data_IF_882180132098
#
_entry.id   IF_882180132098
#
_cell.length_a   1.000
_cell.length_b   1.000
_cell.length_c   1.000
_cell.angle_alpha   90.00
_cell.angle_beta   90.00
_cell.angle_gamma   90.00
#
_symmetry.space_group_name_H-M   'P 1'
#
loop_
_entity.id
_entity.type
_entity.pdbx_description
1 polymer ?
#
# COMPACT_ATOMS: atom_id res chain seq x y z
N UNK A 1 16.77 -9.44 17.42
CA UNK A 1 15.18 -9.97 17.73
C UNK A 1 14.29 -8.55 17.32
N UNK A 2 13.36 -8.75 16.64
CA UNK A 2 12.07 -7.61 17.05
C UNK A 2 12.09 -7.29 18.26
N UNK A 3 12.02 -6.01 18.87
CA UNK A 3 11.49 -5.65 19.89
C UNK A 3 10.09 -6.25 20.21
N UNK A 4 9.38 -7.14 20.71
CA UNK A 4 7.80 -7.24 21.16
C UNK A 4 6.57 -5.81 21.67
N UNK A 5 7.45 -4.81 21.16
CA UNK A 5 6.80 -3.59 20.96
C UNK A 5 5.85 -3.39 20.35
N UNK A 6 4.66 -3.33 20.53
CA UNK A 6 3.59 -2.64 19.65
C UNK A 6 3.94 -1.19 18.85
N UNK A 7 4.04 -1.48 17.67
CA UNK A 7 4.32 -0.16 16.61
C UNK A 7 3.12 0.47 15.54
N UNK A 8 2.63 1.21 15.91
CA UNK A 8 1.93 2.19 15.08
C UNK A 8 2.14 3.35 14.26
N UNK A 9 1.51 3.32 13.21
CA UNK A 9 1.88 4.50 12.25
C UNK A 9 0.26 5.12 11.90
N UNK A 10 0.80 6.51 11.75
CA UNK A 10 -0.52 7.30 11.27
C UNK A 10 0.41 7.75 10.24
N UNK A 11 0.23 7.63 9.01
CA UNK A 11 0.38 7.74 7.61
C UNK A 11 -0.35 8.47 6.31
N UNK A 12 -0.41 9.77 6.79
CA UNK A 12 -1.21 11.10 6.08
C UNK A 12 -0.87 11.07 4.41
N UNK A 13 -1.10 11.04 3.70
CA UNK A 13 -0.88 12.05 2.40
C UNK A 13 -0.95 13.23 2.33
N UNK A 14 -0.36 13.89 1.94
CA UNK A 14 -0.24 15.73 2.23
C UNK A 14 -0.93 15.94 0.38
N UNK A 15 -1.81 15.56 0.21
CA UNK A 15 -2.88 15.61 -0.90
C UNK A 15 -4.02 16.50 -0.55
N UNK A 16 -4.07 16.95 0.70
CA UNK A 16 -4.97 18.18 1.13
C UNK A 16 -4.94 18.29 2.48
N UNK A 17 -5.85 19.05 3.17
CA UNK A 17 -5.25 19.48 4.50
C UNK A 17 -6.62 18.41 5.27
N UNK A 18 -6.12 17.67 6.59
CA UNK A 18 -5.97 17.54 7.29
C UNK A 18 -7.39 17.84 8.10
N UNK A 19 -8.52 16.84 7.81
CA UNK A 19 -9.67 16.53 8.53
C UNK A 19 -9.80 16.11 9.79
N UNK A 20 -11.21 16.39 10.34
CA UNK A 20 -11.32 15.64 11.74
C UNK A 20 -11.24 14.36 11.71
N UNK A 21 -11.71 13.51 10.36
CA UNK A 21 -11.56 12.01 10.17
C UNK A 21 -10.49 11.73 10.29
N UNK A 22 -9.32 12.21 9.44
CA UNK A 22 -7.78 11.71 9.55
C UNK A 22 -7.45 11.92 11.20
N UNK A 23 -7.43 13.48 11.99
CA UNK A 23 -7.18 13.41 13.33
C UNK A 23 -7.95 12.14 14.15
N UNK A 24 -9.27 11.85 13.69
CA UNK A 24 -9.52 10.69 14.55
C UNK A 24 -8.91 9.22 14.87
N UNK A 25 -8.53 9.24 13.37
CA UNK A 25 -7.63 7.64 12.87
C UNK A 25 -6.12 8.07 13.61
N UNK A 26 -5.63 8.90 13.62
CA UNK A 26 -4.68 9.58 14.17
C UNK A 26 -4.75 9.38 15.88
N UNK A 27 -5.32 9.80 16.29
CA UNK A 27 -5.61 9.32 18.13
C UNK A 27 -6.09 7.70 18.43
N UNK A 28 -6.56 7.27 17.50
CA UNK A 28 -6.77 5.85 17.65
C UNK A 28 -5.37 5.19 17.99
N UNK A 29 -5.11 5.82 16.90
CA UNK A 29 -3.63 4.79 16.47
C UNK A 29 -2.61 5.30 17.72
N UNK A 30 -2.22 6.35 17.95
CA UNK A 30 -2.09 7.34 19.58
C UNK A 30 -2.05 6.35 20.51
N UNK A 31 -3.45 6.11 20.63
CA UNK A 31 -3.56 5.69 21.93
C UNK A 31 -3.40 4.40 22.17
N UNK A 32 -3.73 3.15 21.11
CA UNK A 32 -3.21 1.84 20.73
C UNK A 32 -1.69 1.74 21.05
N UNK A 33 -0.66 2.74 20.57
CA UNK A 33 0.50 2.46 21.16
C UNK A 33 0.72 2.85 22.33
N UNK A 34 0.38 4.36 22.67
CA UNK A 34 0.63 4.72 24.32
C UNK A 34 -0.05 3.51 25.09
N UNK A 35 -0.82 2.53 24.86
CA UNK A 35 -1.88 1.76 26.08
C UNK A 35 -0.53 0.57 25.82
N UNK A 36 -0.20 0.08 24.80
CA UNK A 36 0.91 -0.94 25.26
C UNK A 36 2.41 -0.64 25.24
N UNK A 37 2.52 0.59 25.55
CA UNK A 37 4.08 1.24 26.28
C UNK A 37 4.79 0.73 24.82
N UNK A 38 3.98 1.17 23.37
CA UNK A 38 4.78 0.93 22.20
C UNK A 38 5.21 2.50 21.59
N UNK A 39 5.16 2.50 19.86
CA UNK A 39 5.99 3.68 19.11
C UNK A 39 5.16 3.88 18.32
N UNK A 40 4.67 5.08 18.34
CA UNK A 40 3.79 5.54 17.48
C UNK A 40 4.80 6.50 16.09
N UNK A 41 4.67 6.09 15.31
CA UNK A 41 5.44 6.21 13.76
C UNK A 41 4.37 7.37 13.05
N UNK A 42 5.20 8.26 12.76
CA UNK A 42 4.50 9.72 11.52
C UNK A 42 5.13 9.67 10.51
N UNK A 43 4.41 8.87 9.58
CA UNK A 43 4.86 8.61 8.00
C UNK A 43 4.54 9.60 7.19
N UNK A 44 4.97 10.53 6.29
CA UNK A 44 4.36 11.11 5.07
C UNK A 44 4.50 10.06 3.76
N UNK A 45 3.19 10.00 3.37
CA UNK A 45 2.83 9.42 2.10
C UNK A 45 3.15 10.26 0.79
N UNK A 46 3.60 10.81 0.21
CA UNK A 46 3.64 11.70 -0.68
C UNK A 46 4.20 11.39 -1.99
N UNK A 47 3.55 9.98 -2.13
CA UNK A 47 3.86 9.06 -3.75
C UNK A 47 2.88 9.31 -4.90
N UNK A 48 1.75 10.46 -4.53
CA UNK A 48 1.01 11.17 -5.51
C UNK A 48 1.37 13.02 -5.72
N UNK A 49 2.41 12.63 -6.26
CA UNK A 49 3.46 14.14 -6.23
C UNK A 49 2.18 15.28 -7.29
N UNK A 50 1.40 14.87 -7.89
CA UNK A 50 0.51 15.46 -8.90
C UNK A 50 -0.90 16.10 -8.26
N UNK A 51 -0.95 15.81 -7.19
CA UNK A 51 -1.97 16.22 -6.09
C UNK A 51 -1.13 16.63 -4.50
N UNK A 52 -0.12 17.06 -4.43
CA UNK A 52 0.81 17.26 -3.93
C UNK A 52 0.00 18.98 -3.11
N UNK A 53 -1.02 18.93 -2.10
CA UNK A 53 -0.31 20.45 -1.13
C UNK A 53 0.39 21.13 -0.43
N UNK A 54 1.27 22.25 -1.15
CA UNK A 54 2.14 23.26 -0.35
C UNK A 54 1.25 23.33 0.98
N UNK A 55 1.97 23.73 1.61
CA UNK A 55 2.15 23.18 2.99
C UNK A 55 1.11 22.51 3.98
N UNK A 56 0.24 21.33 3.28
CA UNK A 56 -0.14 20.55 4.02
C UNK A 56 0.75 19.66 4.82
N UNK A 57 1.76 19.20 4.71
CA UNK A 57 2.72 18.60 5.67
C UNK A 57 2.98 19.68 7.15
N UNK A 58 2.95 21.14 7.25
CA UNK A 58 2.87 21.70 8.17
C UNK A 58 1.91 22.04 9.04
N UNK A 59 0.70 21.48 7.98
CA UNK A 59 -0.51 21.49 8.69
C UNK A 59 -0.83 20.09 9.66
N UNK A 60 -0.47 19.08 9.23
CA UNK A 60 -0.40 17.85 9.83
C UNK A 60 0.33 17.81 11.09
N UNK A 61 2.17 18.46 10.74
CA UNK A 61 2.52 18.29 12.46
C UNK A 61 1.92 19.29 13.00
N UNK A 62 1.19 20.66 13.09
CA UNK A 62 0.86 21.30 13.76
C UNK A 62 -0.14 20.93 14.49
N UNK A 63 -1.30 20.39 13.78
CA UNK A 63 -2.61 20.01 14.25
C UNK A 63 -2.24 18.49 15.16
N UNK A 64 -1.42 17.51 14.95
CA UNK A 64 -0.84 17.02 15.71
C UNK A 64 -0.23 17.33 17.24
N UNK A 65 0.37 17.99 17.01
CA UNK A 65 1.41 18.74 18.45
C UNK A 65 0.04 19.64 19.03
N UNK A 66 -0.97 20.02 18.96
CA UNK A 66 -1.86 21.05 19.18
C UNK A 66 -2.92 20.19 19.71
N UNK A 67 -3.04 18.87 19.27
CA UNK A 67 -4.07 18.25 19.72
C UNK A 67 -3.03 17.22 20.93
N UNK A 68 -1.75 17.30 20.72
CA UNK A 68 -1.17 16.31 21.89
C UNK A 68 -0.53 15.15 21.87
N UNK A 69 -0.74 14.76 19.96
CA UNK A 69 -0.62 13.27 19.43
C UNK A 69 0.81 13.31 19.29
N UNK A 70 1.58 13.10 20.20
CA UNK A 70 3.06 13.63 19.51
C UNK A 70 3.72 12.20 18.93
N UNK A 71 4.44 12.08 17.81
CA UNK A 71 5.13 10.63 17.89
C UNK A 71 6.35 10.41 17.86
N UNK A 72 6.94 9.62 18.65
CA UNK A 72 7.83 8.54 18.70
C UNK A 72 9.10 8.99 17.83
N UNK A 73 8.70 8.58 16.53
CA UNK A 73 9.32 9.26 14.97
C UNK A 73 8.71 9.49 14.18
N UNK A 74 9.63 9.93 13.25
CA UNK A 74 9.17 10.80 12.15
C UNK A 74 10.10 11.52 11.43
N UNK A 75 9.72 12.49 10.17
CA UNK A 75 10.23 13.15 9.48
C UNK A 75 11.42 13.80 9.80
N UNK A 76 10.42 14.61 10.91
CA UNK A 76 11.17 15.96 11.80
C UNK A 76 12.42 15.87 12.79
N UNK A 77 11.62 14.54 13.32
CA UNK A 77 12.71 14.31 14.57
C UNK A 77 13.46 12.80 14.52
N UNK A 78 13.46 12.04 13.34
CA UNK A 78 14.23 10.77 12.86
C UNK A 78 13.46 9.50 13.49
N UNK A 79 14.46 8.78 13.30
CA UNK A 79 14.44 7.60 14.27
C UNK A 79 14.95 6.28 13.38
N UNK A 80 14.84 4.59 13.93
CA UNK A 80 15.73 3.93 13.52
C UNK A 80 15.07 3.30 12.10
N UNK A 81 14.69 3.30 11.55
CA UNK A 81 14.25 3.48 10.66
C UNK A 81 13.66 3.93 9.72
N UNK A 82 13.94 5.23 9.83
CA UNK A 82 14.24 6.49 8.46
C UNK A 82 14.34 5.95 6.99
N UNK A 83 14.60 6.73 5.95
CA UNK A 83 13.51 7.96 6.23
C UNK A 83 11.52 7.55 6.21
N UNK A 84 11.31 8.77 6.83
CA UNK A 84 9.80 8.52 6.90
C UNK A 84 8.83 9.62 6.29
N UNK A 85 9.54 10.00 4.77
CA UNK A 85 8.70 10.45 3.44
C UNK A 85 8.84 9.50 2.54
N UNK A 86 8.13 8.98 1.92
CA UNK A 86 7.90 8.12 1.15
C UNK A 86 8.66 8.23 0.17
N UNK A 87 8.83 9.50 -0.47
CA UNK A 87 9.58 10.04 -1.43
C UNK A 87 11.06 10.18 -1.67
N UNK A 88 11.26 9.92 -0.46
CA UNK A 88 12.99 9.53 -0.22
C UNK A 88 13.28 8.46 -0.36
N UNK A 89 12.33 7.70 -0.32
CA UNK A 89 12.84 5.97 -0.43
C UNK A 89 12.18 5.13 -1.49
N UNK A 90 12.24 6.32 -2.67
CA UNK A 90 11.35 5.31 -3.38
C UNK A 90 12.16 4.80 -4.61
N UNK A 91 13.93 4.53 -4.41
CA UNK A 91 14.95 3.44 -5.14
C UNK A 91 14.75 2.30 -4.62
N UNK A 92 13.93 2.34 -3.36
CA UNK A 92 13.92 0.74 -2.69
C UNK A 92 12.47 -0.18 -3.20
N UNK A 93 11.63 0.55 -3.71
CA UNK A 93 10.37 -0.15 -4.01
C UNK A 93 10.02 -0.96 -5.10
N UNK A 94 11.02 -0.84 -6.31
CA UNK A 94 11.33 -1.18 -7.38
C UNK A 94 11.89 -2.51 -6.87
N UNK A 95 13.14 -2.80 -5.80
CA UNK A 95 13.91 -3.74 -6.03
C UNK A 95 12.90 -5.17 -5.17
N UNK A 96 11.96 -4.60 -4.28
CA UNK A 96 10.77 -5.09 -4.01
C UNK A 96 9.88 -5.76 -5.26
N UNK A 97 9.51 -5.32 -5.57
CA UNK A 97 8.37 -5.58 -6.77
C UNK A 97 9.03 -6.32 -8.44
N UNK A 98 10.68 -6.17 -8.31
CA UNK A 98 11.53 -7.23 -9.18
C UNK A 98 11.43 -8.50 -8.36
N UNK A 99 11.74 -8.30 -7.20
CA UNK A 99 11.93 -9.58 -6.13
C UNK A 99 10.58 -10.35 -6.02
N UNK A 100 9.69 -10.01 -6.30
CA UNK A 100 8.17 -10.49 -6.80
C UNK A 100 8.16 -11.20 -8.08
N UNK A 101 9.07 -10.62 -9.27
CA UNK A 101 8.69 -10.95 -10.62
C UNK A 101 9.48 -12.39 -10.27
N UNK A 102 10.51 -12.18 -9.55
CA UNK A 102 11.92 -13.33 -10.04
C UNK A 102 11.31 -14.48 -9.38
N UNK A 103 10.46 -14.50 -8.17
CA UNK A 103 9.40 -15.23 -7.64
C UNK A 103 8.30 -15.80 -8.40
N UNK A 104 8.00 -15.22 -9.23
CA UNK A 104 6.22 -15.25 -10.01
C UNK A 104 5.49 -15.04 -9.26
N UNK A 105 5.56 -14.16 -7.98
CA UNK A 105 4.31 -14.01 -7.72
C UNK A 105 4.08 -12.01 -8.49
N UNK A 106 5.04 -11.77 -8.88
CA UNK A 106 4.92 -10.25 -9.96
C UNK A 106 4.98 -10.49 -11.14
N UNK A 107 4.41 -9.90 -12.05
CA UNK A 107 4.76 -9.82 -13.90
C UNK A 107 4.89 -8.55 -14.06
N UNK A 108 5.72 -8.52 -15.29
CA UNK A 108 5.35 -7.01 -16.35
C UNK A 108 3.75 -6.47 -17.08
N UNK A 109 3.54 -5.66 -17.17
CA UNK A 109 2.30 -5.60 -17.78
C UNK A 109 3.07 -4.57 -19.11
N UNK A 110 2.92 -4.81 -20.44
CA UNK A 110 2.81 -3.85 -21.11
C UNK A 110 1.32 -3.16 -21.79
N UNK A 111 0.57 -3.39 -20.93
CA UNK A 111 -0.78 -2.78 -21.82
C UNK A 111 -1.01 -1.28 -21.71
N UNK A 112 -1.10 -0.44 -22.95
CA UNK A 112 -1.77 0.82 -22.72
C UNK A 112 -2.54 1.11 -22.01
N UNK A 113 -2.62 2.33 -21.85
CA UNK A 113 -4.10 3.22 -21.07
C UNK A 113 -4.88 2.85 -21.97
N UNK A 114 -5.04 3.02 -23.56
CA UNK A 114 -5.73 3.01 -24.39
C UNK A 114 -6.28 1.42 -24.30
N UNK A 115 -5.54 0.83 -24.50
CA UNK A 115 -5.82 -1.22 -24.73
C UNK A 115 -6.57 -0.70 -23.39
N UNK A 116 -6.39 -0.56 -22.04
CA UNK A 116 -7.46 -0.87 -20.28
C UNK A 116 -8.42 -0.13 -21.12
N UNK A 117 -8.66 0.97 -21.37
CA UNK A 117 -9.73 1.92 -21.85
C UNK A 117 -10.39 1.25 -22.55
N UNK A 118 -10.42 0.69 -23.73
CA UNK A 118 -11.40 0.30 -24.68
C UNK A 118 -11.75 -1.31 -24.13
N UNK A 119 -10.88 -1.70 -23.26
CA UNK A 119 -11.36 -2.89 -22.86
C UNK A 119 -12.27 -2.92 -21.42
N UNK A 120 -12.19 -2.20 -20.74
CA UNK A 120 -13.19 -1.41 -19.75
C UNK A 120 -14.54 -0.81 -20.44
N UNK A 121 -14.46 -0.33 -21.53
CA UNK A 121 -15.41 0.65 -21.76
C UNK A 121 -16.23 -0.82 -22.60
N UNK A 122 -16.11 -1.89 -22.94
CA UNK A 122 -16.68 -3.41 -23.69
C UNK A 122 -16.97 -3.86 -22.82
N UNK A 123 -16.43 -4.00 -21.68
CA UNK A 123 -17.44 -4.64 -20.16
C UNK A 123 -18.13 -3.69 -19.53
N UNK A 124 -18.18 -2.59 -20.01
CA UNK A 124 -19.09 -1.77 -19.05
C UNK A 124 -20.11 -1.78 -20.12
N UNK A 125 -20.23 -2.01 -21.29
CA UNK A 125 -21.13 -1.90 -22.65
C UNK A 125 -22.00 -3.30 -22.31
N UNK A 126 -21.23 -4.48 -21.57
CA UNK A 126 -21.77 -5.62 -21.82
C UNK A 126 -22.54 -6.16 -20.41
N UNK A 127 -22.78 -4.68 -19.56
CA UNK A 127 -22.85 -5.12 -17.94
C UNK A 127 -21.85 -5.49 -16.99
N UNK A 128 -20.57 -5.49 -17.86
CA UNK A 128 -20.14 -6.80 -16.69
C UNK A 128 -19.03 -5.43 -15.90
N UNK A 129 -18.54 -6.27 -14.48
CA UNK A 129 -17.45 -5.25 -13.51
C UNK A 129 -16.33 -4.82 -14.54
N UNK A 130 -16.25 -3.57 -14.32
CA UNK A 130 -14.18 -3.56 -14.83
C UNK A 130 -13.55 -4.55 -14.42
N UNK A 131 -12.54 -4.78 -15.03
CA UNK A 131 -11.56 -5.78 -14.29
C UNK A 131 -10.38 -5.70 -15.05
N UNK A 132 -9.24 -6.08 -14.99
CA UNK A 132 -7.88 -6.60 -15.94
C UNK A 132 -7.91 -7.88 -16.64
N UNK A 133 -7.84 -7.95 -17.71
CA UNK A 133 -8.42 -9.49 -18.63
C UNK A 133 -6.67 -10.10 -17.94
N UNK A 134 -5.64 -9.75 -17.49
CA UNK A 134 -4.43 -10.75 -17.26
C UNK A 134 -3.41 -11.07 -18.46
N UNK A 135 -3.56 -10.27 -19.42
CA UNK A 135 -3.56 -9.82 -21.39
C UNK A 135 -2.15 -10.73 -20.62
N UNK A 136 -1.08 -10.07 -20.20
CA UNK A 136 0.04 -9.91 -19.77
C UNK A 136 0.75 -10.61 -18.89
N UNK A 137 -0.20 -11.63 -17.76
CA UNK A 137 -0.05 -12.13 -17.20
C UNK A 137 1.28 -13.63 -17.11
N UNK A 138 0.79 -14.64 -18.23
CA UNK A 138 1.53 -15.48 -18.72
C UNK A 138 2.20 -15.20 -19.72
N UNK A 139 2.76 -14.20 -20.04
CA UNK A 139 3.93 -13.95 -21.59
C UNK A 139 5.15 -14.64 -21.08
N UNK A 140 5.69 -15.71 -22.42
CA UNK A 140 6.67 -16.39 -22.14
C UNK A 140 7.97 -14.98 -21.64
N UNK A 141 9.12 -15.65 -20.53
CA UNK A 141 9.83 -15.07 -20.25
C UNK A 141 10.70 -14.35 -21.51
N UNK A 142 10.56 -15.05 -22.72
CA UNK A 142 11.48 -14.61 -23.98
C UNK A 142 10.66 -13.43 -24.85
N UNK A 143 9.85 -13.14 -24.42
CA UNK A 143 9.00 -12.19 -24.64
C UNK A 143 9.42 -11.37 -24.07
N UNK A 144 9.13 -10.73 -22.87
CA UNK A 144 9.28 -10.05 -21.64
C UNK A 144 10.39 -9.47 -21.98
N UNK A 145 11.85 -10.62 -21.89
CA UNK A 145 12.73 -9.48 -21.85
C UNK A 145 12.90 -9.52 -23.00
N UNK A 146 12.28 -9.42 -24.14
CA UNK A 146 12.44 -8.88 -25.60
C UNK A 146 11.83 -7.20 -25.49
N UNK A 147 11.17 -7.67 -25.25
CA UNK A 147 9.95 -6.33 -24.79
C UNK A 147 10.81 -5.01 -23.94
N UNK A 148 11.58 -5.48 -22.90
CA UNK A 148 12.23 -5.12 -21.92
C UNK A 148 13.26 -4.37 -22.39
N UNK A 149 14.21 -5.32 -23.33
CA UNK A 149 15.35 -4.49 -23.99
C UNK A 149 15.02 -3.83 -25.08
N UNK A 150 13.76 -3.57 -25.78
CA UNK A 150 13.47 -2.67 -26.62
C UNK A 150 12.66 -1.62 -26.12
N UNK A 151 12.91 -1.48 -24.55
CA UNK A 151 12.54 -0.13 -24.05
C UNK A 151 10.79 0.00 -24.13
N UNK A 152 10.15 -0.81 -24.40
CA UNK A 152 8.82 -0.55 -23.98
C UNK A 152 8.53 -0.60 -22.89
N UNK A 153 7.27 0.73 -22.47
CA UNK A 153 6.78 0.95 -21.10
C UNK A 153 6.32 0.07 -20.54
N UNK A 154 6.11 -0.47 -19.58
CA UNK A 154 5.27 -1.36 -18.55
C UNK A 154 4.81 -0.72 -17.34
N UNK A 155 4.40 -1.27 -16.42
CA UNK A 155 4.21 -1.43 -15.07
C UNK A 155 4.22 -2.63 -14.03
N UNK A 156 4.36 -2.93 -13.09
CA UNK A 156 4.61 -4.32 -12.35
C UNK A 156 3.45 -4.22 -12.25
N UNK A 157 2.80 -5.49 -11.87
CA UNK A 157 1.46 -6.04 -11.23
C UNK A 157 1.53 -7.12 -10.59
N UNK A 158 0.86 -7.42 -9.42
CA UNK A 158 0.41 -8.58 -8.70
C UNK A 158 0.70 -9.54 -9.13
N UNK A 159 0.56 -10.72 -8.94
CA UNK A 159 -0.08 -11.95 -9.73
C UNK A 159 -1.43 -12.49 -8.43
N UNK A 160 -2.15 -11.99 -8.44
CA UNK A 160 -2.98 -12.53 -7.46
C UNK A 160 -3.32 -14.07 -7.72
N UNK A 161 -3.63 -15.32 -7.04
CA UNK A 161 -4.48 -16.24 -7.26
C UNK A 161 -5.75 -16.45 -7.75
N UNK A 162 -5.76 -16.60 -8.90
CA UNK A 162 -7.15 -16.97 -9.34
C UNK A 162 -8.36 -17.53 -8.66
N UNK A 163 -8.44 -18.67 -7.60
CA UNK A 163 -9.13 -19.30 -7.00
C UNK A 163 -8.83 -19.55 -5.40
N UNK A 164 -9.66 -19.61 -4.95
CA UNK A 164 -9.54 -19.85 -3.46
C UNK A 164 -9.97 -18.26 -2.76
N UNK A 165 -9.92 -18.11 -1.74
CA UNK A 165 -10.34 -17.33 -0.23
C UNK A 165 -8.98 -16.56 0.05
N UNK A 166 -9.06 -15.64 0.28
CA UNK A 166 -8.44 -14.63 1.23
C UNK A 166 -8.91 -14.25 2.02
N UNK A 167 -8.37 -14.55 3.84
CA UNK A 167 -9.51 -13.86 4.34
C UNK A 167 -7.70 -13.43 5.57
N UNK A 168 -9.28 -12.85 6.86
CA UNK A 168 -8.10 -11.77 7.70
C UNK A 168 -8.92 -11.54 8.72
N UNK A 169 -8.44 -11.34 9.61
CA UNK A 169 -9.15 -10.85 11.23
C UNK A 169 -9.14 -9.37 11.72
N UNK A 170 -10.10 -8.44 11.71
CA UNK A 170 -9.84 -7.12 12.15
C UNK A 170 -10.66 -7.36 13.38
N UNK A 171 -10.00 -6.55 14.33
CA UNK A 171 -10.15 -6.74 15.96
C UNK A 171 -11.70 -5.96 15.77
N UNK A 172 -11.87 -5.00 15.08
CA UNK A 172 -13.35 -4.24 14.93
C UNK A 172 -14.77 -5.11 14.54
N UNK A 173 -14.21 -5.89 12.93
CA UNK A 173 -14.95 -5.98 12.34
C UNK A 173 -15.22 -7.78 12.09
N UNK A 174 -14.25 -8.44 12.84
CA UNK A 174 -13.97 -9.53 12.79
C UNK A 174 -13.70 -10.59 11.60
N UNK A 175 -14.07 -11.74 11.77
CA UNK A 175 -13.67 -12.18 10.03
C UNK A 175 -14.11 -11.78 8.83
N UNK A 176 -13.28 -11.73 8.09
CA UNK A 176 -13.67 -11.14 7.02
C UNK A 176 -12.55 -12.36 5.55
N UNK A 177 -13.53 -12.51 4.66
CA UNK A 177 -13.03 -12.83 3.29
C UNK A 177 -13.46 -12.68 1.83
N UNK A 178 -12.86 -12.76 1.52
CA UNK A 178 -12.82 -12.28 -0.55
C UNK A 178 -12.69 -12.96 -1.05
N UNK A 179 -13.45 -13.74 -2.32
CA UNK A 179 -12.82 -14.68 -3.48
C UNK A 179 -11.47 -14.38 -3.91
N UNK A 180 -10.90 -15.00 -4.64
CA UNK A 180 -10.10 -14.68 -5.01
C UNK A 180 -9.98 -13.94 -6.78
N UNK A 181 -11.10 -14.64 -7.37
CA UNK A 181 -11.46 -14.10 -8.51
C UNK A 181 -11.92 -12.66 -8.59
N UNK A 182 -12.49 -12.17 -7.58
CA UNK A 182 -13.03 -10.58 -7.24
C UNK A 182 -11.88 -9.37 -7.20
N UNK A 183 -10.87 -10.21 -6.74
CA UNK A 183 -9.82 -9.19 -7.37
C UNK A 183 -8.65 -9.16 -8.27
N UNK A 184 -8.73 -7.77 -8.81
CA UNK A 184 -7.70 -7.62 -9.62
C UNK A 184 -6.20 -7.97 -9.00
N UNK A 185 -5.62 -8.40 -10.46
CA UNK A 185 -4.15 -8.03 -10.28
C UNK A 185 -3.73 -6.43 -10.12
N UNK A 186 -3.23 -6.20 -9.37
CA UNK A 186 -3.12 -4.81 -8.69
C UNK A 186 -1.93 -4.33 -9.68
N UNK A 187 -1.69 -2.84 -9.63
CA UNK A 187 -0.07 -1.81 -10.14
C UNK A 187 0.56 -2.03 -9.24
N UNK A 188 1.94 -2.60 -8.89
CA UNK A 188 2.43 -2.54 -7.67
C UNK A 188 3.37 -1.21 -8.01
N UNK A 189 3.97 -1.24 -9.46
CA UNK A 189 5.26 0.17 -10.03
C UNK A 189 4.86 0.76 -10.65
N UNK A 190 4.03 2.08 -11.55
CA UNK A 190 4.05 2.56 -12.12
C UNK A 190 4.76 2.66 -13.39
N UNK A 191 4.45 3.36 -14.62
CA UNK A 191 5.34 3.32 -15.76
C UNK A 191 6.47 4.44 -15.30
N UNK A 192 6.55 5.74 -14.74
CA UNK A 192 7.08 6.16 -14.12
C UNK A 192 8.26 5.69 -13.24
N UNK A 193 8.07 4.44 -12.38
CA UNK A 193 8.67 3.79 -11.78
C UNK A 193 8.40 4.13 -10.68
N UNK A 194 7.54 4.93 -10.20
CA UNK A 194 6.49 5.10 -8.66
C UNK A 194 5.66 3.91 -8.11
N UNK A 195 5.91 3.65 -6.98
CA UNK A 195 5.18 2.89 -6.32
C UNK A 195 3.65 2.98 -6.23
N UNK A 196 2.45 2.41 -6.29
CA UNK A 196 1.22 2.42 -6.33
C UNK A 196 1.56 2.48 -4.49
N UNK A 197 0.29 3.45 -3.84
CA UNK A 197 0.14 3.46 -2.64
C UNK A 197 -0.16 2.20 -1.70
N UNK A 198 -0.96 1.28 -2.30
CA UNK A 198 -1.31 0.14 -1.89
C UNK A 198 0.14 -0.77 -1.40
N UNK A 199 1.46 -0.99 -2.29
CA UNK A 199 2.50 -1.25 -2.48
C UNK A 199 3.32 -0.76 -1.52
N UNK A 200 3.47 0.58 -1.76
CA UNK A 200 4.49 1.26 -0.73
C UNK A 200 4.45 1.18 0.89
N UNK A 201 2.87 1.02 0.82
CA UNK A 201 2.79 1.14 2.42
C UNK A 201 3.01 0.00 3.09
N UNK A 202 2.71 -1.49 2.33
CA UNK A 202 2.99 -3.00 2.76
C UNK A 202 3.99 -2.98 2.96
N UNK A 203 5.27 -2.70 1.58
CA UNK A 203 6.61 -2.66 2.24
C UNK A 203 7.00 -1.58 3.08
N UNK A 204 6.91 -0.55 3.36
CA UNK A 204 7.43 0.19 4.29
C UNK A 204 6.87 -0.42 5.65
N UNK A 205 5.69 -0.58 6.39
CA UNK A 205 4.96 -1.06 7.61
C UNK A 205 6.30 -1.89 7.59
N UNK A 206 6.29 -3.14 6.84
CA UNK A 206 7.33 -4.19 7.09
C UNK A 206 8.50 -4.05 7.33
N UNK A 207 8.81 -2.66 6.68
CA UNK A 207 10.39 -2.53 6.82
C UNK A 207 10.45 -1.21 8.29
N UNK A 208 9.40 -0.55 8.44
CA UNK A 208 9.37 0.21 9.80
C UNK A 208 8.88 -0.85 10.98
N UNK A 209 8.65 -2.33 10.96
CA UNK A 209 8.49 -2.88 11.81
C UNK A 209 7.16 -3.06 12.33
N UNK A 210 6.04 -2.55 11.78
CA UNK A 210 4.62 -2.21 12.00
C UNK A 210 3.97 -3.19 12.18
N UNK A 211 3.33 -3.69 13.75
CA UNK A 211 2.37 -4.64 14.13
C UNK A 211 1.54 -4.11 14.14
N UNK A 212 0.70 -3.04 14.31
CA UNK A 212 -0.84 -3.00 14.55
C UNK A 212 -0.65 -1.42 12.88
N UNK A 213 -2.41 -1.82 12.49
CA UNK A 213 -2.53 -1.05 11.22
C UNK A 213 -3.75 -0.52 11.32
N UNK A 214 -4.20 0.64 12.01
CA UNK A 214 -5.21 0.92 12.28
C UNK A 214 -5.65 2.26 11.03
N UNK A 215 -6.72 2.46 10.54
CA UNK A 215 -6.84 3.00 9.57
C UNK A 215 -8.74 2.99 9.23
N UNK A 216 -9.37 3.68 8.16
CA UNK A 216 -10.83 3.63 7.93
C UNK A 216 -11.10 2.74 7.34
N UNK A 217 -12.44 2.11 7.53
CA UNK A 217 -12.77 1.04 6.94
C UNK A 217 -13.31 1.13 5.57
N UNK A 218 -13.10 1.86 4.69
CA UNK A 218 -12.77 2.15 3.49
C UNK A 218 -11.76 1.30 3.10
N UNK A 219 -10.80 0.68 3.84
CA UNK A 219 -9.74 0.03 3.03
C UNK A 219 -10.18 -1.66 3.61
N UNK A 220 -11.17 -1.82 4.61
CA UNK A 220 -11.54 -3.56 3.96
C UNK A 220 -11.05 -4.03 2.88
N UNK A 221 -11.79 -3.67 1.84
CA UNK A 221 -12.31 -4.04 0.63
C UNK A 221 -10.60 -4.61 -0.28
N UNK A 222 -9.73 -3.46 0.62
CA UNK A 222 -8.44 -3.38 -0.21
C UNK A 222 -7.37 -4.31 0.77
N UNK A 223 -7.93 -4.56 1.94
CA UNK A 223 -7.27 -5.60 2.75
C UNK A 223 -6.36 -7.19 2.44
N UNK A 224 -7.40 -7.85 1.81
CA UNK A 224 -6.87 -8.83 1.13
C UNK A 224 -5.89 -9.05 0.28
N UNK A 225 -6.29 -7.94 -0.66
CA UNK A 225 -4.69 -7.67 -1.34
C UNK A 225 -3.64 -7.46 -1.12
N UNK A 226 -3.30 -6.61 0.64
CA UNK A 226 -2.28 -6.64 1.45
C UNK A 226 -1.78 -7.43 1.86
N UNK A 227 -2.50 -8.69 2.46
CA UNK A 227 -2.09 -10.06 2.46
C UNK A 227 -1.66 -11.17 1.64
N UNK A 228 -1.87 -10.89 1.06
CA UNK A 228 -1.43 -11.36 -0.42
C UNK A 228 0.03 -11.02 -0.66
N UNK A 229 0.48 -9.46 -0.72
CA UNK A 229 1.36 -9.11 -0.57
C UNK A 229 2.81 -9.78 0.30
N UNK A 230 2.27 -9.51 1.51
CA UNK A 230 2.72 -9.98 2.79
C UNK A 230 3.21 -11.56 2.79
N UNK A 231 2.46 -12.34 2.27
CA UNK A 231 2.39 -13.79 1.71
C UNK A 231 3.03 -14.03 0.97
N UNK A 232 3.59 -13.39 -0.39
CA UNK A 232 4.02 -13.20 -1.27
C UNK A 232 5.81 -12.97 -1.18
N UNK A 233 6.00 -12.30 -0.15
CA UNK A 233 7.05 -11.74 0.57
C UNK A 233 7.42 -12.97 1.54
N UNK A 234 6.77 -13.74 2.55
CA UNK A 234 6.94 -14.35 3.93
C UNK A 234 6.87 -13.46 4.63
N UNK A 235 6.32 -12.50 4.55
CA UNK A 235 6.66 -11.42 5.98
C UNK A 235 5.50 -11.65 6.80
N UNK A 236 5.50 -11.26 8.22
CA UNK A 236 4.37 -11.29 9.11
C UNK A 236 3.02 -10.73 8.91
N UNK A 237 1.91 -10.61 8.86
CA UNK A 237 0.92 -10.14 8.45
C UNK A 237 0.48 -8.86 9.88
N UNK A 238 0.25 -7.80 9.89
CA UNK A 238 -0.13 -6.88 10.51
C UNK A 238 -1.93 -7.24 11.42
N UNK A 239 -1.37 -6.71 12.88
CA UNK A 239 -2.88 -6.56 13.26
C UNK A 239 -3.60 -5.70 12.90
N UNK A 240 -5.30 -5.73 12.12
CA UNK A 240 -6.13 -4.97 11.67
C UNK A 240 -7.18 -3.96 12.52
N UNK A 241 -6.92 -3.03 12.60
CA UNK A 241 -8.14 -2.59 13.44
C UNK A 241 -8.62 -1.22 12.37
N UNK A 242 -9.75 -1.72 12.03
CA UNK A 242 -10.20 -0.56 10.97
C UNK A 242 -11.61 0.24 11.69
N UNK A 243 -10.73 1.11 11.75
CA UNK A 243 -12.20 2.12 12.21
C UNK A 243 -13.27 2.44 11.71
N UNK A 244 -14.30 2.59 12.46
CA UNK A 244 -16.02 2.83 11.65
C UNK A 244 -16.06 4.17 11.33
#
# INVERSE_FOLDING_TARGET
MPSNKVRTRFAPSPTGYMHVGNLRTALYTYLMAKHEDGTFILRIEDTDQGRYVEGAVDVIYNTLRETGLLWDEGPDIGGPVGPYVQSERMGMFKQYAEQLVAEGKAYYCFCTEERLEALHAEQRANGEMTHYDGCCRDLPKEEVEKRLAAGEPYVIRQKIPREGVTGFDDVVYGHIEVNNSEMDDQILIKTDGMPTYNFANVVDDHLMGITHVIRGSEYLSSTPKYNLLYQAFGWDIPTYIHCP
#
